data_IF_428677334431
#
_entry.id   IF_428677334431
#
_cell.length_a   1.000
_cell.length_b   1.000
_cell.length_c   1.000
_cell.angle_alpha   90.00
_cell.angle_beta   90.00
_cell.angle_gamma   90.00
#
_symmetry.space_group_name_H-M   'P 1'
#
loop_
_entity.id
_entity.type
_entity.pdbx_description
1 polymer ?
#
# COMPACT_ATOMS: atom_id res chain seq x y z
N UNK A 1 34.99 -1.02 2.64
CA UNK A 1 34.18 -1.31 1.99
C UNK A 1 34.29 -1.29 2.28
N UNK A 2 34.43 -1.22 2.20
CA UNK A 2 33.62 -1.81 1.93
C UNK A 2 33.27 -1.87 1.79
N UNK A 3 33.51 -2.43 1.74
CA UNK A 3 32.65 -2.55 1.50
C UNK A 3 32.71 -2.17 1.36
N UNK A 4 32.96 -2.97 1.45
CA UNK A 4 32.07 -3.55 1.33
C UNK A 4 32.20 -3.55 1.25
N UNK A 5 33.03 -4.38 1.37
CA UNK A 5 31.93 -4.15 0.97
C UNK A 5 32.19 -4.25 0.94
N UNK A 6 31.85 -4.44 1.07
CA UNK A 6 31.70 -4.92 0.28
C UNK A 6 31.39 -4.76 -0.06
N UNK A 7 31.07 -4.90 -0.10
CA UNK A 7 30.86 -4.13 -0.52
C UNK A 7 31.22 -4.16 -1.22
N UNK A 8 30.71 -4.69 -1.45
CA UNK A 8 30.84 -4.24 -1.87
C UNK A 8 30.61 -3.96 -1.82
N UNK A 9 31.28 -4.28 -1.51
CA UNK A 9 30.46 -3.58 -1.62
C UNK A 9 30.48 -2.54 -2.38
N UNK A 10 30.23 -2.47 -1.78
CA UNK A 10 29.98 -1.42 -2.72
C UNK A 10 28.30 -1.74 -3.64
N UNK A 11 28.73 -3.04 -3.97
CA UNK A 11 27.38 -3.62 -4.42
C UNK A 11 26.14 -3.58 -4.10
N UNK A 12 25.85 -4.57 -2.64
CA UNK A 12 25.31 -4.66 -1.90
C UNK A 12 24.60 -3.14 -1.50
N UNK A 13 25.47 -2.33 -1.13
CA UNK A 13 24.65 -1.06 -0.72
C UNK A 13 23.91 -0.44 -2.51
N UNK A 14 24.39 -0.12 -3.59
CA UNK A 14 23.87 0.11 -4.56
C UNK A 14 22.62 -0.79 -4.85
N UNK A 15 22.39 -1.91 -4.24
CA UNK A 15 20.91 -2.66 -4.45
C UNK A 15 20.25 -2.08 -3.37
N UNK A 16 20.41 -2.24 -2.26
CA UNK A 16 20.19 -1.86 -1.35
C UNK A 16 19.15 -0.08 -1.81
N UNK A 17 19.99 0.80 -1.80
CA UNK A 17 19.36 2.09 -2.53
C UNK A 17 18.87 2.06 -2.80
N UNK A 18 18.30 0.70 -4.04
CA UNK A 18 17.46 1.09 -5.41
C UNK A 18 16.06 0.07 -4.38
N UNK A 19 16.10 -0.27 -3.57
CA UNK A 19 14.50 -1.12 -2.98
C UNK A 19 14.22 0.10 -1.89
N UNK A 20 12.83 -0.28 -2.61
CA UNK A 20 11.77 0.29 -1.68
C UNK A 20 11.08 -0.35 -0.24
N UNK A 21 11.49 -0.22 0.54
CA UNK A 21 10.64 -1.04 1.72
C UNK A 21 9.34 -0.63 2.17
N UNK A 22 8.53 -1.27 1.88
CA UNK A 22 6.67 -0.69 2.31
C UNK A 22 6.75 -0.51 3.81
N UNK A 23 6.13 0.37 4.27
CA UNK A 23 5.44 0.47 5.93
C UNK A 23 4.50 -0.74 6.00
N UNK A 24 3.64 -0.73 5.26
CA UNK A 24 2.30 -1.19 5.24
C UNK A 24 2.13 -2.93 4.61
N UNK A 25 1.63 -3.54 5.00
CA UNK A 25 1.63 -5.66 4.46
C UNK A 25 0.22 -5.39 3.68
N UNK A 26 0.47 -6.49 3.39
CA UNK A 26 -0.84 -6.88 2.43
C UNK A 26 -1.86 -7.11 4.03
N UNK A 27 -3.52 -6.88 3.53
CA UNK A 27 -4.37 -7.19 4.29
C UNK A 27 -4.56 -5.99 6.03
N UNK A 28 -3.20 -5.27 5.74
CA UNK A 28 -3.76 -3.86 6.46
C UNK A 28 -4.85 -3.19 6.79
N UNK A 29 -5.34 -2.59 7.26
CA UNK A 29 -6.05 -1.55 7.20
C UNK A 29 -5.46 -0.27 7.33
N UNK A 30 -5.61 0.59 6.43
CA UNK A 30 -5.01 1.75 6.38
C UNK A 30 -6.70 3.06 6.13
N UNK A 31 -5.93 4.16 6.51
CA UNK A 31 -6.72 5.18 6.20
C UNK A 31 -6.10 6.50 5.58
N UNK A 32 -6.92 7.18 4.72
CA UNK A 32 -5.84 8.15 4.21
C UNK A 32 -6.17 9.49 4.93
N UNK A 33 -4.65 10.50 5.10
CA UNK A 33 -4.67 11.36 5.90
C UNK A 33 -5.43 12.83 5.75
N UNK A 34 -5.73 13.03 4.92
CA UNK A 34 -6.63 13.88 4.32
C UNK A 34 -8.12 13.84 3.81
N UNK A 35 -8.19 12.53 3.46
CA UNK A 35 -9.69 12.12 2.81
C UNK A 35 -10.11 11.24 3.39
N UNK A 36 -11.30 11.22 3.51
CA UNK A 36 -12.52 10.24 4.52
C UNK A 36 -12.74 9.07 3.83
N UNK A 37 -11.60 7.81 3.67
CA UNK A 37 -11.69 7.03 3.02
C UNK A 37 -10.83 5.98 4.00
N UNK A 38 -10.56 4.78 3.92
CA UNK A 38 -10.09 3.97 4.64
C UNK A 38 -10.35 2.17 3.16
N UNK A 39 -9.50 1.33 3.37
CA UNK A 39 -9.08 0.18 3.21
C UNK A 39 -8.31 -0.88 3.51
N UNK A 40 -8.81 -1.91 2.61
CA UNK A 40 -7.84 -3.21 3.09
C UNK A 40 -6.58 -3.10 2.25
N UNK A 41 -5.37 -3.13 2.04
CA UNK A 41 -4.37 -2.97 1.07
C UNK A 41 -4.37 -4.64 0.68
N UNK A 42 -4.51 -5.02 -0.97
CA UNK A 42 -4.79 -6.07 -1.48
C UNK A 42 -3.34 -6.37 -2.36
N UNK A 43 -2.29 -5.13 -2.63
CA UNK A 43 -1.46 -5.40 -3.88
C UNK A 43 -0.61 -3.95 -3.04
N UNK A 44 0.59 -3.95 -3.42
CA UNK A 44 1.70 -3.17 -3.16
C UNK A 44 3.02 -3.02 -4.33
N UNK A 45 2.95 -2.00 -5.33
CA UNK A 45 3.69 -1.31 -5.78
C UNK A 45 4.87 -0.87 -5.44
N UNK A 46 6.03 -1.13 -5.47
CA UNK A 46 7.36 -0.72 -4.96
C UNK A 46 7.69 0.87 -5.25
N UNK A 47 7.35 1.27 -5.88
CA UNK A 47 6.91 2.72 -6.67
C UNK A 47 6.20 3.12 -7.36
N UNK A 48 5.82 4.28 -8.12
CA UNK A 48 4.55 4.89 -9.05
C UNK A 48 4.68 3.66 -10.04
N UNK A 49 3.56 3.16 -10.54
CA UNK A 49 3.17 2.61 -11.57
C UNK A 49 1.69 2.30 -11.92
N UNK A 50 1.84 3.62 -12.14
CA UNK A 50 0.33 3.82 -12.75
C UNK A 50 0.65 5.03 -14.25
N UNK A 51 -0.38 5.02 -15.00
CA UNK A 51 0.03 5.88 -16.25
C UNK A 51 0.60 7.51 -15.76
N UNK A 52 1.17 8.09 -16.39
CA UNK A 52 1.31 9.28 -16.94
C UNK A 52 0.14 10.61 -16.63
N UNK A 53 -0.64 10.09 -17.62
CA UNK A 53 -2.42 10.96 -17.65
C UNK A 53 -2.93 10.61 -16.17
N UNK A 54 -3.04 9.59 -15.42
CA UNK A 54 -3.88 9.16 -13.67
C UNK A 54 -2.61 10.23 -13.33
N UNK A 55 -1.17 10.53 -13.14
CA UNK A 55 -0.32 11.18 -12.35
C UNK A 55 -0.55 12.63 -12.47
N UNK A 56 -0.61 13.40 -13.72
CA UNK A 56 -0.94 14.32 -14.13
C UNK A 56 -2.75 14.93 -13.73
N UNK A 57 -3.67 13.62 -13.80
CA UNK A 57 -4.99 14.36 -13.27
C UNK A 57 -4.63 14.75 -11.50
N UNK A 58 -3.64 14.85 -10.74
CA UNK A 58 -3.71 14.59 -9.52
C UNK A 58 -3.83 16.55 -9.53
N UNK A 59 -4.11 17.07 -8.81
CA UNK A 59 -3.58 18.37 -8.60
C UNK A 59 -2.19 18.66 -7.96
N UNK A 60 -1.47 19.46 -8.95
CA UNK A 60 0.12 19.97 -8.34
C UNK A 60 0.48 19.85 -6.59
N UNK A 61 -0.47 20.49 -6.32
CA UNK A 61 -0.33 20.48 -4.43
C UNK A 61 -0.27 19.63 -4.04
N UNK A 62 -1.10 18.41 -4.07
CA UNK A 62 -1.30 16.89 -3.64
C UNK A 62 -0.50 16.05 -4.02
N UNK A 63 -0.23 16.12 -5.32
CA UNK A 63 0.61 15.49 -6.01
C UNK A 63 2.03 14.67 -5.42
N UNK A 64 2.13 13.28 -5.41
CA UNK A 64 2.84 12.87 -4.33
C UNK A 64 4.15 12.14 -5.30
N UNK A 65 5.57 12.60 -5.03
CA UNK A 65 6.55 11.97 -4.96
C UNK A 65 6.48 10.68 -5.88
N UNK A 66 6.86 9.98 -6.97
CA UNK A 66 6.57 8.75 -7.75
C UNK A 66 7.75 7.84 -6.86
N UNK A 67 8.34 8.01 -6.09
CA UNK A 67 9.58 7.35 -5.79
C UNK A 67 9.38 6.79 -4.08
N UNK A 68 8.35 6.25 -3.96
CA UNK A 68 7.93 5.63 -3.21
C UNK A 68 6.68 4.47 -2.93
N UNK A 69 6.31 3.74 -2.34
CA UNK A 69 5.48 2.64 -2.01
C UNK A 69 4.04 3.19 -2.31
N UNK A 70 3.54 2.44 -3.39
CA UNK A 70 2.31 3.07 -3.64
C UNK A 70 1.38 1.63 -3.51
N UNK A 71 0.11 1.57 -3.31
CA UNK A 71 -1.20 0.89 -2.50
C UNK A 71 -2.27 0.92 -3.08
N UNK A 72 -2.64 -0.09 -3.28
CA UNK A 72 -3.84 -0.88 -4.31
C UNK A 72 -4.60 -0.90 -2.88
N UNK A 73 -5.80 -0.75 -2.94
CA UNK A 73 -7.09 -0.99 -1.31
C UNK A 73 -8.51 -0.94 -2.01
N UNK A 74 -8.90 -2.04 -1.00
CA UNK A 74 -9.86 -2.15 -1.38
C UNK A 74 -10.72 -1.31 -0.62
N UNK A 75 -11.42 -0.09 -1.01
CA UNK A 75 -11.73 1.38 0.03
C UNK A 75 -13.13 1.29 0.09
N UNK A 76 -13.19 2.22 1.18
CA UNK A 76 -15.00 2.52 1.68
C UNK A 76 -14.77 4.08 1.78
N UNK A 77 -15.93 5.25 1.64
CA UNK A 77 -16.04 5.67 2.19
C UNK A 77 -17.86 5.82 3.10
N UNK A 78 -17.96 7.07 3.47
CA UNK A 78 -19.22 7.08 4.41
C UNK A 78 -20.32 6.67 3.11
N UNK A 79 -20.43 6.34 1.99
CA UNK A 79 -21.55 6.12 0.89
C UNK A 79 -21.05 5.09 -0.19
N UNK A 80 -19.63 4.22 -0.49
CA UNK A 80 -19.52 3.83 -1.44
C UNK A 80 -18.24 2.93 -1.15
N UNK A 81 -18.11 2.32 -1.89
CA UNK A 81 -16.56 0.96 -1.86
C UNK A 81 -16.02 1.37 -3.55
N UNK A 82 -14.84 1.17 -3.32
CA UNK A 82 -14.13 1.29 -4.71
C UNK A 82 -12.67 1.12 -4.20
N UNK A 83 -12.02 1.05 -6.31
CA UNK A 83 -10.54 0.33 -5.60
C UNK A 83 -9.77 1.72 -5.31
N UNK A 84 -8.89 2.46 -4.83
CA UNK A 84 -8.44 3.40 -4.27
C UNK A 84 -6.47 3.00 -4.83
N UNK A 85 -5.60 4.17 -5.22
CA UNK A 85 -4.62 3.44 -5.28
C UNK A 85 -3.93 4.96 -4.51
N UNK A 86 -3.10 4.42 -4.04
CA UNK A 86 -2.28 5.82 -2.99
C UNK A 86 -1.00 5.35 -2.26
N UNK A 87 -0.19 6.82 -2.42
CA UNK A 87 1.15 6.30 -1.87
C UNK A 87 1.47 6.74 -0.62
N UNK A 88 2.42 5.63 -0.20
CA UNK A 88 2.40 5.79 1.01
C UNK A 88 2.22 6.94 2.06
N UNK A 89 2.51 8.28 1.32
CA UNK A 89 3.11 9.32 2.68
C UNK A 89 2.12 9.74 3.15
N UNK A 90 0.59 9.28 2.08
CA UNK A 90 -0.82 9.77 2.22
C UNK A 90 -1.17 8.75 3.04
N UNK A 91 -0.65 7.29 3.67
CA UNK A 91 -1.74 6.42 4.58
C UNK A 91 -0.75 6.56 6.07
N UNK A 92 -2.50 5.87 6.91
CA UNK A 92 -2.01 5.69 8.13
C UNK A 92 -2.39 4.19 8.26
N UNK A 93 -1.88 3.84 9.43
CA UNK A 93 -2.77 2.68 9.53
C UNK A 93 -3.96 3.17 10.63
N UNK A 94 -5.03 2.01 10.29
CA UNK A 94 -6.57 2.27 10.99
C UNK A 94 -6.53 1.33 12.35
N UNK A 95 -6.24 2.25 13.27
CA UNK A 95 -6.40 1.43 14.30
C UNK A 95 -8.00 1.32 15.01
N UNK A 96 -9.24 1.64 14.27
CA UNK A 96 -10.22 1.41 14.94
C UNK A 96 -11.07 -0.25 15.31
N UNK A 97 -10.55 -1.38 14.38
CA UNK A 97 -10.70 -2.52 14.30
C UNK A 97 -12.17 -2.72 13.43
N UNK A 98 -12.71 -1.51 12.99
CA UNK A 98 -13.94 -1.55 12.16
C UNK A 98 -13.82 -2.61 10.71
N UNK A 99 -14.32 -3.64 10.53
CA UNK A 99 -14.36 -4.18 9.94
C UNK A 99 -14.65 -2.70 8.33
N UNK A 100 -14.17 -3.47 7.07
CA UNK A 100 -14.02 -2.75 5.69
C UNK A 100 -15.47 -3.52 5.08
N UNK A 101 -16.54 -2.65 4.32
CA UNK A 101 -17.39 -2.95 4.20
C UNK A 101 -17.36 -3.62 2.35
N UNK A 102 -15.91 -3.01 1.46
CA UNK A 102 -15.95 -3.49 0.36
C UNK A 102 -16.10 -5.16 0.49
N UNK A 103 -16.91 -5.38 -0.79
CA UNK A 103 -17.43 -7.12 -0.91
C UNK A 103 -16.30 -7.79 -1.46
N UNK A 104 -15.23 -7.38 -1.83
CA UNK A 104 -14.15 -7.91 -2.19
C UNK A 104 -12.82 -8.31 -1.41
N UNK A 105 -13.45 -7.85 -0.53
CA UNK A 105 -12.35 -8.11 1.04
C UNK A 105 -12.85 -9.47 0.91
N UNK A 106 -13.96 -9.80 1.50
CA UNK A 106 -14.17 -11.39 1.94
C UNK A 106 -13.56 -12.37 0.10
N UNK A 107 -13.59 -12.02 -0.66
CA UNK A 107 -13.07 -12.89 -1.64
C UNK A 107 -11.48 -13.09 -1.77
N UNK A 108 -10.28 -12.10 -1.35
CA UNK A 108 -9.31 -12.83 -1.24
C UNK A 108 -9.07 -12.59 0.64
N UNK A 109 -9.41 -12.33 1.15
CA UNK A 109 -9.04 -12.18 2.58
C UNK A 109 -9.88 -12.67 3.50
N UNK A 110 -9.76 -13.26 4.62
CA UNK A 110 -10.03 -13.78 5.78
C UNK A 110 -10.02 -12.80 6.89
N UNK A 111 -11.16 -12.75 8.11
CA UNK A 111 -10.83 -12.12 8.93
C UNK A 111 -9.51 -13.16 9.83
N UNK A 112 -8.69 -12.23 10.63
CA UNK A 112 -8.17 -13.00 11.80
C UNK A 112 -9.15 -12.65 13.28
N UNK A 113 -8.25 -13.56 13.94
CA UNK A 113 -8.54 -13.26 15.28
C UNK A 113 -7.99 -12.03 16.15
N UNK A 114 -7.06 -11.02 15.47
CA UNK A 114 -6.79 -9.80 15.89
C UNK A 114 -7.98 -8.73 15.18
N UNK A 115 -8.46 -9.15 14.25
CA UNK A 115 -9.34 -7.90 13.72
C UNK A 115 -8.77 -7.36 12.34
N UNK A 116 -7.95 -7.78 11.78
CA UNK A 116 -6.65 -7.72 11.09
C UNK A 116 -6.90 -8.92 9.68
N UNK A 117 -6.76 -8.55 8.52
CA UNK A 117 -7.34 -9.30 7.15
C UNK A 117 -6.03 -10.17 6.69
N UNK A 118 -6.09 -11.27 6.33
CA UNK A 118 -4.91 -12.21 6.00
C UNK A 118 -5.43 -13.05 4.47
N UNK A 119 -4.41 -13.13 3.28
CA UNK A 119 -5.10 -13.87 2.46
C UNK A 119 -5.65 -14.90 2.54
N UNK A 120 -6.37 -15.10 2.06
CA UNK A 120 -7.01 -16.87 2.04
C UNK A 120 -6.01 -17.85 1.14
N UNK A 121 -5.72 -18.80 1.87
CA UNK A 121 -4.87 -19.35 1.25
C UNK A 121 -5.24 -20.21 0.27
N UNK A 122 -6.18 -20.44 -0.36
CA UNK A 122 -6.48 -21.23 -1.38
C UNK A 122 -5.70 -19.87 -2.58
N UNK A 123 -5.73 -18.56 -2.14
CA UNK A 123 -5.31 -17.82 -3.81
C UNK A 123 -3.48 -17.94 -3.55
N UNK A 124 -3.42 -18.61 -2.62
CA UNK A 124 -1.36 -18.85 -2.87
C UNK A 124 -1.31 -19.83 -3.34
N UNK A 125 -1.92 -20.26 -4.13
CA UNK A 125 -1.48 -21.25 -5.21
C UNK A 125 -1.25 -20.65 -6.71
#
# INVERSE_FOLDING_TARGET
>A
MASSAGHNPGLCDWVMSKTRVAQFKLGQVVRHRRFAFRGVIFDIDPEFNNTEEWYQSIPAEVRPRKDQPFYHLFAENAETEYIAYVSEQNLLLDTSGEPVRHPQVAEVFERDAAGGYRPRVSLLH
#
